data_IF_231802274338
#
_entry.id   IF_231802274338
#
_cell.length_a   1.000
_cell.length_b   1.000
_cell.length_c   1.000
_cell.angle_alpha   90.00
_cell.angle_beta   90.00
_cell.angle_gamma   90.00
#
_symmetry.space_group_name_H-M   'P 1'
#
loop_
_entity.id
_entity.type
_entity.pdbx_description
1 polymer ?
#
# COMPACT_ATOMS: atom_id res chain seq x y z
N UNK A 1 6.81 8.05 -35.10
CA UNK A 1 4.92 7.03 -35.30
C UNK A 1 4.24 6.45 -34.26
N UNK A 2 3.29 6.97 -33.66
CA UNK A 2 2.92 6.40 -32.48
C UNK A 2 2.01 5.44 -32.91
N UNK A 3 1.93 4.47 -31.63
CA UNK A 3 1.23 2.83 -32.72
C UNK A 3 0.11 3.40 -32.08
N UNK A 4 -1.55 2.43 -32.68
CA UNK A 4 -2.57 2.47 -33.00
C UNK A 4 -3.51 1.70 -31.95
N UNK A 5 -2.51 1.12 -30.79
CA UNK A 5 -3.10 -0.06 -30.34
C UNK A 5 -3.92 0.00 -28.94
N UNK A 6 -3.53 1.47 -28.35
CA UNK A 6 -4.35 2.04 -26.90
C UNK A 6 -5.07 2.66 -27.25
N UNK A 7 -5.95 3.10 -28.44
CA UNK A 7 -6.92 3.95 -28.98
C UNK A 7 -8.16 3.09 -28.44
N UNK A 8 -7.93 1.93 -29.24
CA UNK A 8 -8.76 0.87 -29.18
C UNK A 8 -9.43 0.05 -28.22
N UNK A 9 -8.40 -0.10 -27.70
CA UNK A 9 -8.49 -1.14 -26.30
C UNK A 9 -9.52 -0.05 -25.25
N UNK A 10 -8.61 1.47 -25.23
CA UNK A 10 -9.60 2.53 -24.63
C UNK A 10 -11.05 2.81 -25.18
N UNK A 11 -11.34 2.62 -25.80
CA UNK A 11 -12.34 2.89 -26.72
C UNK A 11 -13.15 1.74 -26.60
N UNK A 12 -13.30 0.07 -26.32
CA UNK A 12 -13.50 -0.87 -26.15
C UNK A 12 -13.96 -0.81 -24.58
N UNK A 13 -12.86 -0.40 -24.09
CA UNK A 13 -13.73 -0.43 -22.37
C UNK A 13 -14.59 0.91 -22.23
N UNK A 14 -14.19 2.02 -22.49
CA UNK A 14 -14.93 3.13 -22.85
C UNK A 14 -16.55 2.72 -23.22
N UNK A 15 -16.49 2.25 -24.59
CA UNK A 15 -18.07 1.46 -24.72
C UNK A 15 -18.73 1.01 -23.90
N UNK A 16 -18.28 0.46 -22.66
CA UNK A 16 -18.79 -0.73 -21.94
C UNK A 16 -19.54 0.18 -20.60
N UNK A 17 -19.43 1.25 -20.40
CA UNK A 17 -19.96 2.29 -19.46
C UNK A 17 -21.49 2.11 -19.13
N UNK A 18 -21.93 1.72 -18.21
CA UNK A 18 -23.49 2.06 -18.00
C UNK A 18 -24.20 3.57 -18.43
N UNK A 19 -23.70 4.38 -17.69
CA UNK A 19 -23.71 5.63 -18.69
C UNK A 19 -24.12 5.33 -19.88
N UNK A 20 -23.80 5.18 -21.00
CA UNK A 20 -24.46 4.60 -22.70
C UNK A 20 -26.16 3.80 -22.41
N UNK A 21 -26.06 3.26 -21.57
CA UNK A 21 -27.27 2.08 -21.27
C UNK A 21 -28.36 3.01 -20.50
N UNK A 22 -28.00 4.17 -19.54
CA UNK A 22 -29.37 5.19 -18.58
C UNK A 22 -29.25 6.47 -19.85
N UNK A 23 -28.66 6.58 -20.37
CA UNK A 23 -28.86 7.41 -21.81
C UNK A 23 -29.70 6.95 -22.88
N UNK A 24 -29.32 5.77 -23.32
CA UNK A 24 -30.24 5.24 -24.25
C UNK A 24 -31.40 4.50 -23.41
N UNK A 25 -31.73 4.16 -22.45
CA UNK A 25 -33.07 4.02 -21.51
C UNK A 25 -33.15 5.51 -21.20
N UNK A 26 -33.00 6.35 -21.00
CA UNK A 26 -34.21 7.71 -20.79
C UNK A 26 -34.45 8.41 -22.18
N UNK A 27 -33.33 7.98 -22.89
CA UNK A 27 -34.48 8.30 -24.87
C UNK A 27 -36.05 7.11 -24.80
N UNK A 28 -35.45 5.70 -24.35
CA UNK A 28 -36.66 4.90 -24.58
C UNK A 28 -37.59 4.98 -22.98
N UNK A 29 -37.02 5.53 -22.63
CA UNK A 29 -38.36 5.10 -20.97
C UNK A 29 -38.43 7.07 -20.32
N UNK A 30 -38.37 7.96 -20.99
CA UNK A 30 -37.94 9.27 -20.29
C UNK A 30 -39.24 9.40 -18.63
N UNK A 31 -39.59 8.70 -18.55
CA UNK A 31 -40.93 9.02 -17.38
C UNK A 31 -40.57 8.33 -16.27
N UNK A 32 -39.59 6.78 -16.68
CA UNK A 32 -38.76 5.89 -16.11
C UNK A 32 -37.41 6.39 -15.37
N UNK A 33 -36.80 6.74 -16.73
CA UNK A 33 -35.34 7.43 -16.33
C UNK A 33 -35.04 8.40 -16.43
N UNK A 34 -35.22 9.47 -15.66
CA UNK A 34 -34.79 11.23 -15.64
C UNK A 34 -33.33 11.10 -15.18
N UNK A 35 -33.21 12.44 -15.28
CA UNK A 35 -31.77 12.65 -15.44
C UNK A 35 -30.63 12.64 -14.15
N UNK A 36 -32.41 12.49 -13.18
CA UNK A 36 -31.85 12.46 -11.19
C UNK A 36 -31.69 10.98 -10.63
N UNK A 37 -32.26 10.67 -11.88
CA UNK A 37 -32.61 9.21 -11.35
C UNK A 37 -31.13 8.69 -11.78
N UNK A 38 -31.06 9.12 -13.48
CA UNK A 38 -29.19 8.52 -13.88
C UNK A 38 -28.11 8.70 -12.82
N UNK A 39 -28.44 10.41 -12.34
CA UNK A 39 -27.33 10.55 -11.08
C UNK A 39 -27.14 9.83 -9.95
N UNK A 40 -28.79 9.63 -9.78
CA UNK A 40 -28.55 8.42 -8.27
C UNK A 40 -27.90 7.11 -8.53
N UNK A 41 -28.61 6.78 -9.69
CA UNK A 41 -27.71 5.50 -10.22
C UNK A 41 -26.22 5.58 -9.94
N UNK A 42 -25.46 6.23 -10.56
CA UNK A 42 -24.35 6.36 -10.69
C UNK A 42 -23.63 6.24 -9.12
N UNK A 43 -23.98 6.92 -8.42
CA UNK A 43 -23.92 7.60 -6.96
C UNK A 43 -23.73 6.26 -6.21
N UNK A 44 -24.93 5.58 -6.37
CA UNK A 44 -25.21 4.14 -6.19
C UNK A 44 -24.51 3.27 -6.31
N UNK A 45 -23.91 3.27 -7.83
CA UNK A 45 -22.87 2.27 -8.46
C UNK A 45 -21.57 2.14 -7.66
N UNK A 46 -21.33 4.12 -7.57
CA UNK A 46 -19.88 4.10 -7.10
C UNK A 46 -20.15 3.49 -5.56
N UNK A 47 -20.84 4.33 -4.51
CA UNK A 47 -20.72 3.99 -3.29
C UNK A 47 -20.95 1.79 -2.58
N UNK A 48 -22.02 1.08 -3.69
CA UNK A 48 -21.97 0.26 -3.53
C UNK A 48 -20.69 -0.70 -3.99
N UNK A 49 -19.59 0.27 -5.16
CA UNK A 49 -18.49 -0.82 -5.54
C UNK A 49 -17.07 -0.48 -4.38
N UNK A 50 -17.59 0.77 -4.12
CA UNK A 50 -15.98 1.08 -2.66
C UNK A 50 -16.15 0.46 -1.66
N UNK A 51 -17.32 0.60 -0.93
CA UNK A 51 -17.30 -0.42 0.62
C UNK A 51 -17.17 -1.46 0.33
N UNK A 52 -17.78 -2.57 -0.24
CA UNK A 52 -17.63 -3.85 -0.13
C UNK A 52 -16.48 -4.35 -0.47
N UNK A 53 -16.00 -4.22 -1.94
CA UNK A 53 -13.98 -4.62 -2.15
C UNK A 53 -13.37 -4.06 -1.13
N UNK A 54 -13.19 -3.15 -0.93
CA UNK A 54 -12.52 -2.52 -0.02
C UNK A 54 -12.41 -3.22 1.64
N UNK A 55 -13.95 -3.53 1.76
CA UNK A 55 -13.60 -4.29 3.35
C UNK A 55 -13.15 -5.88 3.11
N UNK A 56 -13.63 -6.61 1.66
CA UNK A 56 -13.03 -7.80 1.47
C UNK A 56 -11.53 -8.06 0.98
N UNK A 57 -10.85 -6.86 0.28
CA UNK A 57 -9.49 -7.08 0.33
C UNK A 57 -8.78 -6.64 1.47
N UNK A 58 -9.24 -5.34 2.76
CA UNK A 58 -9.04 -5.38 3.88
C UNK A 58 -8.83 -6.70 4.57
N UNK A 59 -9.79 -7.82 4.69
CA UNK A 59 -10.14 -8.72 5.72
C UNK A 59 -9.18 -10.27 5.20
N UNK A 60 -9.18 -9.95 3.99
CA UNK A 60 -7.79 -10.91 3.44
C UNK A 60 -6.41 -10.71 3.43
N UNK A 61 -6.14 -9.40 3.43
CA UNK A 61 -4.97 -8.82 3.90
C UNK A 61 -4.49 -8.74 5.23
N UNK A 62 -5.59 -8.56 5.99
CA UNK A 62 -5.69 -9.05 7.48
C UNK A 62 -6.12 -10.34 7.72
N UNK A 63 -6.06 -11.21 7.74
CA UNK A 63 -5.63 -12.54 7.47
C UNK A 63 -4.53 -13.34 7.43
N UNK A 64 -4.12 -12.91 6.20
CA UNK A 64 -2.77 -13.11 5.60
C UNK A 64 -1.55 -12.16 6.40
N UNK A 65 -1.99 -11.30 6.56
CA UNK A 65 -0.34 -10.59 7.85
C UNK A 65 -0.76 -11.47 9.48
N UNK A 66 -1.82 -12.00 9.64
CA UNK A 66 -2.08 -12.28 10.89
C UNK A 66 -1.34 -14.36 10.68
N UNK A 67 -1.22 -14.64 9.57
CA UNK A 67 -1.31 -16.01 9.32
C UNK A 67 0.05 -15.71 8.45
N UNK A 68 1.06 -15.08 8.85
CA UNK A 68 2.71 -14.68 8.03
C UNK A 68 3.62 -16.41 7.62
N UNK A 69 3.50 -16.96 8.59
CA UNK A 69 4.04 -18.74 8.14
C UNK A 69 3.23 -19.31 7.05
N UNK A 70 2.22 -18.90 6.68
CA UNK A 70 1.55 -19.85 5.42
C UNK A 70 1.80 -18.90 4.30
N UNK A 71 1.96 -17.43 4.38
CA UNK A 71 2.38 -16.86 3.07
C UNK A 71 3.71 -16.79 2.72
N UNK A 72 4.18 -17.24 3.90
CA UNK A 72 5.83 -17.49 3.44
C UNK A 72 6.28 -18.56 2.27
N UNK A 73 5.33 -19.57 2.05
CA UNK A 73 5.14 -20.30 0.91
C UNK A 73 4.93 -19.34 -0.75
N UNK A 74 4.80 -18.12 -0.14
CA UNK A 74 4.07 -17.07 -1.68
C UNK A 74 4.87 -15.74 -1.47
N UNK A 75 6.22 -15.82 -1.41
CA UNK A 75 7.39 -14.92 -1.18
C UNK A 75 6.83 -13.49 -2.01
N UNK A 76 5.73 -13.50 -3.01
CA UNK A 76 5.49 -12.18 -3.34
C UNK A 76 4.43 -11.46 -2.75
N UNK A 77 3.34 -12.49 -2.28
CA UNK A 77 2.51 -11.45 -1.46
C UNK A 77 2.86 -11.42 0.06
N UNK A 78 4.24 -12.28 0.26
CA UNK A 78 4.93 -11.62 1.79
C UNK A 78 5.32 -10.45 1.65
N UNK A 79 6.15 -9.93 0.76
CA UNK A 79 6.21 -8.95 -0.28
C UNK A 79 5.43 -7.66 0.12
N UNK A 80 4.27 -7.81 -0.86
CA UNK A 80 2.92 -6.93 -0.77
C UNK A 80 2.75 -6.71 0.53
N UNK A 81 2.47 -7.56 1.37
CA UNK A 81 1.99 -7.36 2.74
C UNK A 81 3.10 -6.14 3.21
N UNK A 82 4.29 -6.86 3.20
CA UNK A 82 5.60 -6.27 3.97
C UNK A 82 5.78 -4.37 3.54
N UNK A 83 5.78 -4.37 2.22
CA UNK A 83 5.75 -3.14 1.29
C UNK A 83 4.65 -2.17 2.02
N UNK A 84 3.44 -2.60 1.95
CA UNK A 84 1.96 -2.01 1.93
C UNK A 84 2.05 -1.41 3.12
N UNK A 85 2.52 -1.66 4.23
CA UNK A 85 2.39 -1.04 5.54
C UNK A 85 2.78 -0.08 5.81
N UNK A 86 4.31 0.00 6.03
CA UNK A 86 5.30 1.69 5.44
C UNK A 86 4.99 2.53 4.71
N UNK A 87 4.45 1.88 3.91
CA UNK A 87 4.17 3.00 2.80
C UNK A 87 2.41 3.83 2.89
N UNK A 88 1.75 3.03 3.43
CA UNK A 88 0.49 3.55 3.65
C UNK A 88 0.04 4.77 5.48
N UNK A 89 1.69 4.76 6.05
CA UNK A 89 1.80 5.63 6.85
C UNK A 89 0.69 5.13 8.24
N UNK A 90 0.32 3.97 7.94
CA UNK A 90 -0.83 3.33 9.47
C UNK A 90 -0.48 3.31 10.36
N UNK A 91 0.77 3.61 10.89
CA UNK A 91 1.32 4.13 11.86
C UNK A 91 1.34 5.52 12.41
N UNK A 92 -0.22 5.79 12.71
CA UNK A 92 -0.51 6.99 13.39
C UNK A 92 0.11 7.68 15.03
N UNK A 93 0.59 6.21 14.92
CA UNK A 93 0.93 5.99 16.58
C UNK A 93 2.97 5.66 16.85
N UNK A 94 3.56 6.07 17.67
CA UNK A 94 5.03 5.82 17.50
C UNK A 94 4.95 4.77 19.03
N UNK A 95 4.88 3.64 18.86
CA UNK A 95 4.62 2.33 19.91
C UNK A 95 6.03 2.48 21.22
N UNK A 96 6.93 3.22 20.55
CA UNK A 96 8.47 3.06 20.80
C UNK A 96 9.03 4.11 21.46
N UNK A 97 8.16 4.99 22.46
CA UNK A 97 8.73 6.15 23.36
C UNK A 97 9.40 5.85 24.64
N UNK A 98 10.38 6.44 24.26
CA UNK A 98 11.92 6.11 25.23
C UNK A 98 11.96 7.74 25.66
N UNK A 99 11.94 8.08 27.40
CA UNK A 99 12.51 8.95 27.95
C UNK A 99 13.46 9.46 28.04
N UNK A 100 14.37 10.59 28.32
CA UNK A 100 15.99 10.98 28.29
C UNK A 100 15.94 10.99 29.49
N UNK A 101 17.18 10.05 30.27
CA UNK A 101 17.56 10.09 31.37
C UNK A 101 17.90 11.59 31.51
N UNK A 102 18.47 11.76 33.17
CA UNK A 102 18.38 12.91 33.80
C UNK A 102 20.29 13.42 33.17
N UNK A 103 20.76 12.85 32.65
CA UNK A 103 21.61 13.78 31.91
C UNK A 103 21.73 14.00 30.56
N UNK A 104 20.30 14.11 30.08
CA UNK A 104 20.15 14.24 28.37
C UNK A 104 20.38 13.33 27.37
N UNK A 105 20.27 12.90 26.60
CA UNK A 105 21.09 12.39 25.56
C UNK A 105 21.75 13.75 24.35
N UNK A 106 23.11 12.98 23.65
CA UNK A 106 23.18 13.61 22.80
C UNK A 106 23.03 12.59 21.25
N UNK A 107 22.67 13.41 21.07
CA UNK A 107 22.27 12.55 19.58
C UNK A 107 23.84 12.88 17.92
N UNK A 108 23.87 11.55 17.36
CA UNK A 108 24.82 11.78 16.24
C UNK A 108 24.42 13.49 15.39
N UNK A 109 25.55 14.55 15.04
CA UNK A 109 25.53 15.81 14.81
C UNK A 109 25.06 16.57 15.81
N UNK A 110 25.56 16.31 17.26
CA UNK A 110 25.57 17.29 18.56
C UNK A 110 24.43 17.58 18.36
N UNK A 111 23.24 17.76 17.90
CA UNK A 111 21.65 17.57 18.73
C UNK A 111 21.86 17.36 20.29
N UNK A 112 21.98 17.98 21.13
CA UNK A 112 21.18 17.62 22.31
C UNK A 112 19.92 17.78 23.30
N UNK A 113 19.42 16.69 23.19
CA UNK A 113 18.19 16.51 23.81
C UNK A 113 17.83 16.76 25.22
N UNK A 114 17.24 17.68 25.74
CA UNK A 114 17.35 17.92 27.43
C UNK A 114 16.40 15.98 28.34
N UNK A 115 17.04 16.38 29.45
CA UNK A 115 15.67 15.00 30.28
C UNK A 115 14.52 15.34 30.15
N UNK A 116 14.16 14.22 30.07
CA UNK A 116 12.52 14.43 30.30
C UNK A 116 11.76 14.13 28.46
N UNK A 117 12.57 14.58 27.88
CA UNK A 117 12.19 14.53 26.37
C UNK A 117 11.65 13.12 26.04
N UNK A 118 10.70 12.69 25.04
CA UNK A 118 10.26 11.44 24.45
C UNK A 118 10.21 11.38 23.70
N UNK A 119 11.60 10.41 23.52
CA UNK A 119 11.91 10.36 22.18
C UNK A 119 11.53 9.27 21.28
N UNK A 120 11.16 9.06 20.19
CA UNK A 120 10.65 7.53 19.21
C UNK A 120 11.14 7.75 17.50
N UNK A 121 11.29 6.35 17.65
CA UNK A 121 11.09 6.00 15.97
C UNK A 121 9.96 5.97 15.16
N UNK A 122 9.01 6.15 14.52
CA UNK A 122 8.11 5.73 13.87
C UNK A 122 8.88 4.87 13.48
N UNK A 123 8.28 3.41 12.94
CA UNK A 123 8.70 2.42 12.45
C UNK A 123 8.68 2.43 10.58
N UNK A 124 7.69 3.12 10.14
CA UNK A 124 7.57 3.83 8.60
C UNK A 124 8.48 4.64 8.18
N UNK A 125 9.50 5.46 9.21
CA UNK A 125 10.69 6.01 8.96
C UNK A 125 11.93 5.14 9.30
N UNK A 126 11.85 4.04 9.90
CA UNK A 126 12.91 3.10 9.66
C UNK A 126 12.73 1.89 8.43
N UNK A 127 11.78 1.85 7.91
CA UNK A 127 11.51 0.90 6.72
C UNK A 127 11.69 1.48 5.74
N UNK A 128 11.92 2.84 5.80
CA UNK A 128 12.30 3.57 4.19
C UNK A 128 13.72 3.92 4.00
N UNK A 129 14.33 3.09 4.78
CA UNK A 129 16.25 3.40 4.78
C UNK A 129 16.88 2.62 3.72
N UNK A 130 16.80 2.90 2.40
CA UNK A 130 18.06 2.90 1.25
C UNK A 130 18.87 1.94 1.71
N UNK A 131 20.07 1.99 3.06
CA UNK A 131 20.76 1.22 3.55
C UNK A 131 20.46 -0.29 3.82
N UNK A 132 19.20 -0.26 4.39
CA UNK A 132 18.46 -1.68 4.79
C UNK A 132 17.45 -2.14 3.92
N UNK A 133 16.74 -1.73 3.17
CA UNK A 133 16.09 -1.75 2.61
C UNK A 133 16.27 -1.63 0.75
N UNK A 134 17.38 -1.12 0.67
CA UNK A 134 17.81 -0.85 -1.29
C UNK A 134 16.88 0.03 -1.55
N UNK A 135 17.03 0.69 -2.81
CA UNK A 135 16.68 1.93 -3.05
C UNK A 135 15.11 1.56 -3.66
N UNK A 136 14.36 2.89 -3.67
CA UNK A 136 13.04 3.53 -3.85
C UNK A 136 12.25 3.22 -3.11
N UNK A 137 12.15 3.61 -1.70
CA UNK A 137 11.77 3.33 -0.48
C UNK A 137 10.33 3.73 -0.62
N UNK A 138 10.25 4.72 -1.20
CA UNK A 138 8.56 5.16 -1.22
C UNK A 138 8.04 4.54 -2.81
N UNK A 139 8.72 3.32 -3.10
CA UNK A 139 7.13 2.95 -4.15
C UNK A 139 7.20 1.29 -3.56
N UNK A 140 6.09 0.51 -3.94
CA UNK A 140 5.48 -0.33 -3.20
C UNK A 140 6.60 -1.54 -4.23
N UNK A 141 7.59 -2.19 -3.74
CA UNK A 141 8.34 -2.78 -4.61
C UNK A 141 8.57 -4.29 -4.11
N UNK A 142 7.25 -5.58 -4.23
CA UNK A 142 7.57 -6.62 -3.40
C UNK A 142 8.54 -7.57 -3.70
N UNK A 143 9.03 -7.39 -4.92
CA UNK A 143 9.88 -8.16 -4.98
C UNK A 143 11.62 -7.99 -4.15
N UNK A 144 12.00 -6.57 -3.71
CA UNK A 144 12.76 -6.55 -2.49
C UNK A 144 12.48 -7.70 -1.77
N UNK A 145 11.28 -8.55 -1.29
CA UNK A 145 11.71 -9.12 -0.49
C UNK A 145 11.53 -10.90 -0.88
N UNK A 146 11.68 -10.61 -2.50
CA UNK A 146 12.08 -12.10 -2.67
C UNK A 146 13.46 -11.81 -3.43
N UNK A 147 14.31 -13.30 -3.78
CA UNK A 147 15.18 -13.79 -4.11
C UNK A 147 15.34 -13.14 -5.98
N UNK A 148 16.16 -12.23 -6.02
CA UNK A 148 16.91 -11.93 -7.02
C UNK A 148 17.04 -13.40 -8.09
N UNK A 149 16.88 -12.75 -9.74
CA UNK A 149 17.52 -13.87 -10.35
C UNK A 149 18.89 -14.50 -10.78
N UNK A 150 19.51 -12.98 -10.59
CA UNK A 150 21.26 -12.79 -10.45
C UNK A 150 21.55 -13.26 -8.75
N UNK A 151 20.82 -13.44 -7.76
CA UNK A 151 21.65 -13.35 -6.51
C UNK A 151 21.41 -14.93 -5.99
N UNK A 152 22.56 -15.12 -5.58
CA UNK A 152 23.22 -16.06 -4.90
C UNK A 152 22.10 -16.41 -3.73
N UNK A 153 22.35 -17.78 -3.18
CA UNK A 153 21.34 -18.25 -1.84
C UNK A 153 21.89 -17.16 -0.84
N UNK A 154 23.03 -17.82 -0.51
CA UNK A 154 24.00 -17.05 0.40
C UNK A 154 23.71 -15.54 0.69
N UNK A 155 23.92 -14.63 -0.82
CA UNK A 155 23.48 -13.17 -0.78
C UNK A 155 22.11 -12.96 -0.41
N UNK A 156 20.96 -13.76 -0.62
CA UNK A 156 19.56 -13.40 -0.63
C UNK A 156 19.46 -13.77 0.98
N UNK A 157 19.68 -14.87 1.75
CA UNK A 157 19.68 -14.76 3.08
C UNK A 157 20.34 -14.29 3.77
N UNK A 158 21.30 -13.31 3.43
CA UNK A 158 22.37 -12.23 4.13
C UNK A 158 21.43 -11.25 4.23
N UNK A 159 20.63 -10.23 2.93
CA UNK A 159 20.11 -9.39 2.58
C UNK A 159 18.83 -9.60 3.65
N UNK A 160 18.19 -10.59 3.48
CA UNK A 160 16.56 -10.93 3.87
C UNK A 160 17.11 -11.18 5.36
N UNK A 161 17.94 -11.13 6.11
CA UNK A 161 18.50 -11.92 7.38
C UNK A 161 18.64 -9.49 8.31
N UNK A 162 19.32 -9.09 7.19
CA UNK A 162 19.46 -7.35 7.80
C UNK A 162 18.31 -6.87 7.36
N UNK A 163 17.60 -7.02 6.35
CA UNK A 163 15.90 -6.64 6.45
C UNK A 163 15.30 -7.38 7.29
N UNK A 164 14.77 -8.39 8.10
CA UNK A 164 13.78 -9.07 9.25
C UNK A 164 14.53 -8.14 10.21
N UNK A 165 16.01 -7.69 10.46
CA UNK A 165 16.60 -7.03 11.62
C UNK A 165 16.14 -5.73 11.76
N UNK A 166 15.80 -5.03 10.65
CA UNK A 166 15.51 -3.53 10.26
C UNK A 166 14.09 -3.85 10.44
N UNK A 167 13.33 -4.38 10.13
CA UNK A 167 11.78 -4.53 9.89
C UNK A 167 11.58 -4.70 11.16
N UNK A 168 10.35 -3.80 11.06
CA UNK A 168 9.65 -3.46 13.11
C UNK A 168 7.76 -3.73 12.76
N UNK A 169 7.68 -5.07 12.45
CA UNK A 169 6.80 -5.15 11.88
C UNK A 169 6.06 -6.30 13.07
#
# INVERSE_FOLDING_TARGET
>A
MPMPILHDTLSFVLRRIKIDNFIASKERYPDLMTEEQIITQCIVNVVAGVGTSTVSTINVLKYLSRNMAETQLLSYLDGLVREGIPLRGADGFNPNGRVVGPEGLVLPGKVKLPPGTVVGIKPSVASIRERTFGPRPYELVPDRWCRGDDETEEDYVERRALMERGDML
#
